data_IF_036448422672
#
_entry.id   IF_036448422672
#
_cell.length_a   1.000
_cell.length_b   1.000
_cell.length_c   1.000
_cell.angle_alpha   90.00
_cell.angle_beta   90.00
_cell.angle_gamma   90.00
#
_symmetry.space_group_name_H-M   'P 1'
#
loop_
_entity.id
_entity.type
_entity.pdbx_description
1 polymer ?
#
# COMPACT_ATOMS: atom_id res chain seq x y z
N UNK A 1 35.23 -4.23 -22.32
CA UNK A 1 34.55 -3.10 -21.46
C UNK A 1 33.97 -3.54 -20.14
N UNK A 2 34.19 -2.06 -19.00
CA UNK A 2 34.16 -2.20 -17.72
C UNK A 2 32.44 -2.37 -17.69
N UNK A 3 31.91 -2.43 -16.26
CA UNK A 3 30.76 -2.71 -15.95
C UNK A 3 30.04 -1.37 -16.29
N UNK A 4 30.35 -0.20 -15.82
CA UNK A 4 29.88 0.55 -15.68
C UNK A 4 30.58 1.20 -17.71
N UNK A 5 30.53 0.31 -18.77
CA UNK A 5 30.22 0.85 -20.42
C UNK A 5 31.54 2.08 -20.41
N UNK A 6 32.87 2.00 -19.81
CA UNK A 6 34.04 2.52 -20.20
C UNK A 6 34.08 4.26 -19.62
N UNK A 7 32.69 4.29 -18.28
CA UNK A 7 32.85 5.31 -17.60
C UNK A 7 34.07 5.16 -16.33
N UNK A 8 34.86 6.27 -16.37
CA UNK A 8 35.61 6.79 -15.77
C UNK A 8 35.10 6.04 -13.79
N UNK A 9 36.12 5.49 -13.00
CA UNK A 9 35.58 5.01 -12.17
C UNK A 9 35.55 6.35 -11.09
N UNK A 10 36.44 7.27 -10.99
CA UNK A 10 36.47 8.73 -10.10
C UNK A 10 35.10 9.33 -10.53
N UNK A 11 34.33 9.02 -11.72
CA UNK A 11 32.82 9.65 -12.14
C UNK A 11 31.68 8.93 -11.18
N UNK A 12 31.93 7.56 -11.70
CA UNK A 12 31.21 6.40 -10.81
C UNK A 12 30.84 6.85 -9.04
N UNK A 13 32.21 7.30 -8.73
CA UNK A 13 32.45 7.10 -7.42
C UNK A 13 31.95 8.84 -6.86
N UNK A 14 32.21 9.67 -7.94
CA UNK A 14 31.48 10.53 -7.64
C UNK A 14 30.20 10.77 -7.63
N UNK A 15 29.26 9.77 -8.41
CA UNK A 15 27.66 9.65 -8.41
C UNK A 15 27.27 9.09 -7.23
N UNK A 16 27.76 7.56 -7.18
CA UNK A 16 27.18 6.81 -6.46
C UNK A 16 27.82 5.96 -5.36
N UNK A 17 28.98 6.63 -5.04
CA UNK A 17 30.11 6.50 -4.19
C UNK A 17 29.89 6.51 -2.72
N UNK A 18 29.09 4.85 -1.47
CA UNK A 18 29.53 5.45 -0.41
C UNK A 18 30.59 5.10 0.10
N UNK A 19 30.46 5.74 1.79
CA UNK A 19 32.05 5.36 2.55
C UNK A 19 33.21 4.13 2.54
N UNK A 20 32.26 2.87 1.83
CA UNK A 20 33.36 1.73 1.76
C UNK A 20 33.41 0.96 0.52
N UNK A 21 33.58 1.81 -0.79
CA UNK A 21 33.80 1.34 -1.74
C UNK A 21 32.47 0.34 -2.86
N UNK A 22 31.15 0.86 -2.14
CA UNK A 22 30.05 0.44 -2.65
C UNK A 22 29.35 1.46 -3.31
N UNK A 23 28.70 0.62 -4.80
CA UNK A 23 28.03 2.10 -5.16
C UNK A 23 26.65 1.74 -4.85
N UNK A 24 26.22 3.13 -4.66
CA UNK A 24 24.93 3.43 -4.05
C UNK A 24 23.69 3.52 -5.30
N UNK A 25 23.06 3.27 -5.92
CA UNK A 25 22.36 3.22 -7.32
C UNK A 25 21.32 3.67 -7.15
N UNK A 26 20.81 4.35 -5.81
CA UNK A 26 19.49 4.84 -5.39
C UNK A 26 19.86 6.51 -5.25
N UNK A 27 21.32 6.46 -4.58
CA UNK A 27 22.08 7.75 -4.84
C UNK A 27 22.50 8.32 -6.03
N UNK A 28 23.04 7.48 -6.98
CA UNK A 28 23.35 8.15 -8.13
C UNK A 28 22.23 8.09 -8.66
N UNK A 29 20.98 7.73 -8.81
CA UNK A 29 19.92 7.74 -8.97
C UNK A 29 19.03 8.92 -8.92
N UNK A 30 19.30 9.78 -7.27
CA UNK A 30 19.21 10.92 -6.52
C UNK A 30 19.65 11.86 -7.59
N UNK A 31 20.74 12.02 -7.76
CA UNK A 31 22.27 12.74 -8.39
C UNK A 31 21.63 13.47 -9.66
N UNK A 32 21.21 12.34 -10.75
CA UNK A 32 21.56 12.21 -11.60
C UNK A 32 19.81 12.66 -12.34
N UNK A 33 18.74 12.25 -11.45
CA UNK A 33 17.60 13.23 -11.94
C UNK A 33 17.50 14.12 -11.60
N UNK A 34 16.71 15.36 -12.43
CA UNK A 34 15.67 16.70 -11.92
C UNK A 34 15.16 16.12 -10.96
N UNK A 35 14.42 15.33 -11.11
CA UNK A 35 13.48 15.25 -9.48
C UNK A 35 12.78 14.06 -9.65
N UNK A 36 12.67 13.32 -8.03
CA UNK A 36 12.39 12.49 -7.32
C UNK A 36 10.79 12.75 -6.74
N UNK A 37 10.42 11.49 -6.70
CA UNK A 37 8.66 11.74 -6.30
C UNK A 37 8.69 10.17 -5.21
N UNK A 38 8.12 10.41 -3.76
CA UNK A 38 7.48 9.94 -3.28
C UNK A 38 5.88 9.75 -3.64
N UNK A 39 5.81 8.37 -3.48
CA UNK A 39 4.19 8.01 -3.29
C UNK A 39 2.66 8.12 -2.41
N UNK A 40 3.44 9.00 -1.49
CA UNK A 40 2.21 9.75 -0.90
C UNK A 40 3.20 11.44 -0.13
N UNK A 41 2.53 11.92 1.01
CA UNK A 41 3.22 12.78 1.65
C UNK A 41 3.54 12.32 2.42
N UNK A 42 3.45 12.08 3.36
CA UNK A 42 4.57 10.89 4.36
C UNK A 42 5.17 10.21 3.65
N UNK A 43 5.61 9.47 2.78
CA UNK A 43 6.56 8.81 2.41
C UNK A 43 7.25 10.16 1.99
N UNK A 44 7.00 10.83 0.96
CA UNK A 44 8.25 11.83 0.85
C UNK A 44 8.85 12.74 2.20
N UNK A 45 8.11 13.14 3.25
CA UNK A 45 8.81 13.49 4.50
C UNK A 45 9.56 12.45 4.59
N UNK A 46 9.46 11.56 5.03
CA UNK A 46 10.23 10.44 5.22
C UNK A 46 11.71 9.97 4.76
N UNK A 47 11.68 10.49 3.15
CA UNK A 47 12.47 10.04 1.88
C UNK A 47 14.09 11.42 2.04
N UNK A 48 12.67 12.42 2.49
CA UNK A 48 13.55 13.85 2.66
C UNK A 48 14.55 13.80 3.77
N UNK A 49 13.98 13.10 4.96
CA UNK A 49 14.87 12.98 6.44
C UNK A 49 15.96 11.89 5.83
N UNK A 50 15.30 10.54 5.26
CA UNK A 50 16.46 9.46 4.82
C UNK A 50 17.55 9.85 4.30
N UNK A 51 17.49 10.30 3.39
CA UNK A 51 18.43 11.18 2.03
C UNK A 51 19.33 12.78 2.63
N UNK A 52 19.04 13.49 3.76
CA UNK A 52 19.21 14.39 4.08
C UNK A 52 20.99 14.64 3.98
N UNK A 53 21.80 13.54 4.19
CA UNK A 53 22.54 13.60 4.82
C UNK A 53 23.66 13.48 3.25
N UNK A 54 23.37 13.43 2.31
CA UNK A 54 23.64 13.30 0.56
C UNK A 54 23.30 14.43 0.34
N UNK A 55 24.87 15.46 -0.53
CA UNK A 55 24.81 16.59 -1.06
C UNK A 55 24.42 16.19 -2.35
N UNK A 56 24.39 17.16 -3.42
CA UNK A 56 23.66 17.12 -5.00
C UNK A 56 22.60 16.37 -5.39
N UNK A 57 22.03 15.85 -4.05
CA UNK A 57 20.62 15.41 -4.95
C UNK A 57 19.52 16.13 -5.58
N UNK A 58 18.54 15.52 -6.25
CA UNK A 58 17.80 16.35 -6.54
C UNK A 58 16.48 16.73 -5.77
N UNK A 59 15.44 17.33 -5.84
CA UNK A 59 14.47 17.59 -4.50
C UNK A 59 13.76 16.52 -5.01
N UNK A 60 12.95 16.12 -3.82
CA UNK A 60 12.01 15.11 -3.73
C UNK A 60 10.80 15.61 -3.38
N UNK A 61 9.83 15.34 -3.85
CA UNK A 61 8.70 16.23 -4.07
C UNK A 61 7.58 14.63 -3.56
N UNK A 62 6.18 14.84 -3.38
CA UNK A 62 5.45 14.06 -3.18
C UNK A 62 4.47 14.03 -4.18
N UNK A 63 3.96 12.34 -4.77
CA UNK A 63 2.26 12.93 -5.48
C UNK A 63 1.69 11.47 -4.89
N UNK A 64 0.90 11.56 -4.15
CA UNK A 64 -0.24 10.66 -3.57
C UNK A 64 -0.83 9.32 -4.45
N UNK A 65 -0.67 8.50 -4.34
CA UNK A 65 -0.89 7.41 -5.35
C UNK A 65 -2.11 7.58 -5.32
N UNK A 66 -2.80 6.77 -6.72
CA UNK A 66 -4.49 6.96 -7.26
C UNK A 66 -4.62 5.70 -7.20
N UNK A 67 -6.11 4.83 -7.44
CA UNK A 67 -6.41 4.15 -8.53
C UNK A 67 -7.42 4.62 -9.61
N UNK A 68 -7.43 3.91 -10.78
CA UNK A 68 -8.20 3.65 -11.92
C UNK A 68 -9.85 3.86 -11.26
N UNK A 69 -10.54 4.75 -11.46
CA UNK A 69 -12.06 4.60 -10.67
C UNK A 69 -12.92 3.67 -11.80
N UNK A 70 -12.93 4.17 -13.29
CA UNK A 70 -13.34 3.49 -14.39
C UNK A 70 -13.10 1.78 -14.01
N UNK A 71 -12.07 1.44 -13.47
CA UNK A 71 -11.69 0.11 -13.56
C UNK A 71 -12.31 -0.48 -11.92
N UNK A 72 -11.33 0.22 -11.41
CA UNK A 72 -11.76 -0.30 -9.64
C UNK A 72 -13.84 -0.12 -9.24
N UNK A 73 -13.94 0.81 -9.63
CA UNK A 73 -15.34 1.38 -8.85
C UNK A 73 -16.43 0.23 -9.04
N UNK A 74 -17.76 -0.13 -8.34
CA UNK A 74 -18.68 -0.06 -8.86
C UNK A 74 -19.31 0.93 -9.10
N UNK A 75 -20.07 1.32 -10.31
CA UNK A 75 -20.59 2.40 -10.48
C UNK A 75 -22.03 2.42 -9.76
N UNK A 76 -23.08 1.24 -9.65
CA UNK A 76 -23.99 1.57 -8.67
C UNK A 76 -23.89 1.96 -7.37
N UNK A 77 -22.86 1.12 -6.55
CA UNK A 77 -22.43 1.88 -5.54
C UNK A 77 -22.66 2.86 -5.08
N UNK A 78 -21.66 3.75 -5.77
CA UNK A 78 -21.58 4.88 -6.22
C UNK A 78 -22.72 6.21 -6.70
N UNK A 79 -23.09 5.55 -7.20
CA UNK A 79 -24.82 6.05 -7.93
C UNK A 79 -25.81 5.93 -6.98
N UNK A 80 -25.71 4.85 -5.61
CA UNK A 80 -26.85 5.07 -4.70
C UNK A 80 -26.10 5.87 -3.83
N UNK A 81 -25.22 5.24 -3.18
CA UNK A 81 -24.27 7.01 -2.12
C UNK A 81 -24.85 7.88 -2.90
N UNK A 82 -24.85 8.59 -4.26
CA UNK A 82 -24.77 9.95 -4.91
C UNK A 82 -26.65 10.15 -4.09
N UNK A 83 -27.07 9.11 -4.00
CA UNK A 83 -28.77 9.35 -4.71
C UNK A 83 -28.56 9.11 -3.01
N UNK A 84 -28.71 9.17 -2.17
CA UNK A 84 -28.56 8.99 -0.68
C UNK A 84 -29.94 7.77 -0.43
N UNK A 85 -29.63 7.02 -1.40
CA UNK A 85 -30.26 6.12 -1.60
C UNK A 85 -29.71 4.28 -0.70
N UNK A 86 -29.72 4.77 0.71
CA UNK A 86 -29.15 3.43 1.93
C UNK A 86 -30.03 2.26 1.70
N UNK A 87 -31.42 2.34 1.29
CA UNK A 87 -31.36 0.46 1.55
C UNK A 87 -30.79 -0.37 0.09
N UNK A 88 -31.04 0.67 -1.42
CA UNK A 88 -30.22 0.11 -2.67
C UNK A 88 -29.09 -0.26 -2.49
N UNK A 89 -28.32 0.54 -1.40
CA UNK A 89 -26.78 0.75 -1.28
C UNK A 89 -26.15 -0.72 -0.40
N UNK A 90 -27.46 -0.99 0.40
CA UNK A 90 -27.24 -1.97 1.60
C UNK A 90 -27.24 -2.63 0.56
N UNK A 91 -28.29 -3.48 -0.33
CA UNK A 91 -28.72 -4.64 -1.15
C UNK A 91 -27.20 -4.35 -1.84
N UNK A 92 -26.71 -3.98 -2.79
CA UNK A 92 -26.20 -3.46 -3.70
C UNK A 92 -25.02 -4.25 -2.36
N UNK A 93 -24.24 -3.73 -1.87
CA UNK A 93 -23.09 -4.28 -0.98
C UNK A 93 -23.29 -5.55 -0.48
N UNK A 94 -24.73 -5.79 -0.65
CA UNK A 94 -24.66 -7.49 0.31
C UNK A 94 -24.41 -8.34 -0.74
N UNK A 95 -25.02 -8.08 -1.87
CA UNK A 95 -24.99 -8.94 -3.64
C UNK A 95 -23.69 -9.26 -3.32
N UNK A 96 -22.62 -8.19 -3.68
CA UNK A 96 -21.53 -8.23 -3.96
C UNK A 96 -20.55 -9.13 -3.11
N UNK A 97 -21.06 -8.87 -2.04
CA UNK A 97 -20.52 -9.80 -0.60
C UNK A 97 -20.47 -11.25 -0.84
N UNK A 98 -22.08 -11.69 -1.42
CA UNK A 98 -22.59 -12.76 -1.45
C UNK A 98 -21.51 -13.45 -2.94
N UNK A 99 -21.03 -12.85 -3.80
CA UNK A 99 -20.74 -12.94 -4.71
C UNK A 99 -18.95 -13.43 -4.53
N UNK A 100 -18.37 -12.50 -3.66
CA UNK A 100 -17.28 -12.96 -3.02
C UNK A 100 -17.01 -14.05 -2.53
N UNK A 101 -18.00 -14.73 -1.52
CA UNK A 101 -18.49 -15.77 -0.91
C UNK A 101 -18.62 -17.15 -1.60
N UNK A 102 -19.37 -16.99 -2.79
CA UNK A 102 -19.79 -17.60 -3.72
C UNK A 102 -18.43 -18.48 -3.93
N UNK A 103 -17.17 -17.39 -4.65
CA UNK A 103 -16.12 -17.79 -5.13
C UNK A 103 -15.04 -18.33 -4.08
N UNK A 104 -15.52 -17.89 -2.65
CA UNK A 104 -14.60 -18.53 -1.57
C UNK A 104 -15.18 -19.79 -1.59
N UNK A 105 -16.38 -19.93 -1.45
CA UNK A 105 -16.85 -21.46 -1.43
C UNK A 105 -16.49 -22.59 -2.96
N UNK A 106 -16.18 -21.65 -3.93
CA UNK A 106 -16.02 -22.39 -5.08
C UNK A 106 -14.23 -22.91 -5.25
N UNK A 107 -13.52 -21.96 -4.39
CA UNK A 107 -12.49 -22.38 -4.09
C UNK A 107 -11.55 -22.97 -3.23
N UNK A 108 -12.61 -22.99 -2.09
CA UNK A 108 -12.47 -23.73 -0.26
C UNK A 108 -12.78 -24.69 0.10
N UNK A 109 -13.89 -25.10 -0.84
CA UNK A 109 -15.49 -25.28 0.18
C UNK A 109 -15.82 -24.92 1.00
N UNK A 110 -15.42 -23.46 2.09
CA UNK A 110 -15.80 -22.80 2.33
C UNK A 110 -16.96 -22.11 2.61
N UNK A 111 -18.22 -22.67 2.80
CA UNK A 111 -19.56 -21.87 3.10
C UNK A 111 -19.52 -20.45 3.83
N UNK A 112 -19.70 -19.16 4.28
CA UNK A 112 -20.04 -18.11 5.02
C UNK A 112 -21.45 -17.41 4.97
N UNK A 113 -21.50 -17.28 6.19
CA UNK A 113 -22.76 -16.60 6.06
C UNK A 113 -22.75 -14.87 5.82
N UNK A 114 -23.24 -14.26 4.71
CA UNK A 114 -23.51 -12.74 4.04
C UNK A 114 -23.75 -12.22 5.07
N UNK A 115 -24.35 -12.49 6.07
CA UNK A 115 -25.37 -11.61 7.69
C UNK A 115 -24.19 -11.15 8.64
N UNK A 116 -22.98 -11.90 8.48
CA UNK A 116 -21.85 -11.67 9.67
C UNK A 116 -20.86 -10.30 9.13
N UNK A 117 -20.13 -9.95 9.93
CA UNK A 117 -19.27 -8.83 9.45
C UNK A 117 -18.34 -9.29 8.76
N UNK A 118 -17.83 -9.48 7.78
CA UNK A 118 -16.98 -9.71 7.02
C UNK A 118 -15.68 -8.38 7.37
N UNK A 119 -14.46 -8.96 7.72
CA UNK A 119 -12.91 -8.29 7.38
C UNK A 119 -12.34 -8.84 6.52
N UNK A 120 -11.89 -7.99 5.35
CA UNK A 120 -11.13 -8.99 4.32
C UNK A 120 -9.45 -7.71 4.79
N UNK A 121 -8.70 -9.00 4.80
CA UNK A 121 -6.84 -8.92 4.55
C UNK A 121 -6.96 -9.42 2.86
N UNK A 122 -5.94 -8.10 2.13
CA UNK A 122 -5.71 -8.62 0.16
C UNK A 122 -5.01 -7.95 0.51
N UNK A 123 -3.49 -8.24 0.98
CA UNK A 123 -2.59 -8.29 0.33
C UNK A 123 -1.04 -8.64 0.67
N UNK A 124 0.01 -8.42 -0.28
CA UNK A 124 1.37 -9.15 0.15
C UNK A 124 1.81 -9.60 1.61
N UNK A 125 2.03 -11.24 1.73
CA UNK A 125 2.44 -11.44 3.09
C UNK A 125 3.77 -10.81 3.61
N UNK A 126 4.32 -9.86 4.39
CA UNK A 126 5.31 -9.61 4.47
C UNK A 126 5.02 -9.13 6.59
N UNK A 127 6.13 -9.18 6.81
CA UNK A 127 6.19 -8.77 8.14
C UNK A 127 5.81 -7.71 8.56
N UNK A 128 6.18 -6.23 8.19
CA UNK A 128 5.99 -4.83 8.43
C UNK A 128 4.39 -4.71 7.86
N UNK A 129 3.41 -5.36 7.28
CA UNK A 129 1.98 -5.50 7.15
C UNK A 129 1.03 -6.13 7.63
N UNK A 130 1.96 -6.71 8.75
CA UNK A 130 1.00 -7.30 10.18
C UNK A 130 -0.64 -8.56 9.56
N UNK A 131 -0.19 -9.04 9.27
CA UNK A 131 -1.52 -10.04 8.62
C UNK A 131 -1.80 -10.89 9.96
N UNK A 132 -1.47 -10.68 11.06
CA UNK A 132 -1.52 -11.30 12.41
C UNK A 132 -2.28 -10.35 13.66
N UNK A 133 -2.37 -9.12 12.91
CA UNK A 133 -2.93 -8.06 14.02
C UNK A 133 -3.90 -8.05 14.82
N UNK A 134 -4.95 -8.78 14.68
CA UNK A 134 -5.84 -9.34 15.40
C UNK A 134 -6.06 -10.37 15.95
N UNK A 135 -5.23 -11.59 15.92
CA UNK A 135 -4.88 -12.31 16.15
C UNK A 135 -3.56 -12.86 17.33
N UNK A 136 -2.95 -11.63 17.13
CA UNK A 136 -1.77 -11.77 18.21
C UNK A 136 -1.85 -11.53 19.62
N UNK A 137 -3.17 -10.92 19.93
CA UNK A 137 -3.49 -10.87 21.37
C UNK A 137 -5.08 -11.28 21.49
N UNK A 138 -4.56 -12.13 21.46
CA UNK A 138 -6.15 -13.33 21.67
C UNK A 138 -7.14 -12.59 22.85
N UNK A 139 -6.93 -12.22 23.95
CA UNK A 139 -7.15 -11.82 25.28
C UNK A 139 -7.69 -10.46 24.97
N UNK A 140 -7.40 -9.98 24.40
CA UNK A 140 -7.66 -8.06 23.58
C UNK A 140 -8.67 -8.44 22.65
N UNK A 141 -8.52 -9.34 21.72
CA UNK A 141 -9.39 -9.57 20.56
C UNK A 141 -10.86 -10.10 21.67
N UNK A 142 -11.15 -10.93 22.23
CA UNK A 142 -11.94 -11.26 22.98
C UNK A 142 -12.64 -10.10 23.53
N UNK A 143 -11.89 -9.29 24.53
CA UNK A 143 -12.24 -7.87 24.85
C UNK A 143 -12.88 -6.74 23.97
N UNK A 144 -13.19 -7.14 22.74
CA UNK A 144 -13.05 -6.16 21.81
C UNK A 144 -14.71 -6.49 21.80
N UNK A 145 -14.89 -8.00 21.28
CA UNK A 145 -16.24 -8.75 20.87
C UNK A 145 -16.85 -8.79 21.72
N UNK A 146 -16.77 -8.63 23.27
CA UNK A 146 -17.37 -8.75 24.37
C UNK A 146 -17.87 -7.39 24.92
N UNK A 147 -17.71 -6.32 24.46
CA UNK A 147 -17.57 -4.87 25.02
C UNK A 147 -19.27 -4.49 24.62
N UNK A 148 -19.58 -4.37 25.05
CA UNK A 148 -21.08 -4.04 25.95
C UNK A 148 -21.34 -2.30 25.77
N UNK A 149 -20.75 -1.51 25.64
CA UNK A 149 -20.22 -0.39 25.35
C UNK A 149 -21.22 -0.08 24.08
N UNK A 150 -20.57 -0.68 23.13
CA UNK A 150 -20.90 -0.94 21.77
C UNK A 150 -21.53 -1.34 21.13
N UNK A 151 -22.26 -2.46 21.57
CA UNK A 151 -23.10 -3.27 21.09
C UNK A 151 -24.90 -2.44 21.04
#
# INVERSE_FOLDING_TARGET
>A
MSYFSGIPLEEVRRLGGAPNDLFNHSLAALRMARLAKGVSQLHGEVSREMWNKYEGICEIKSITNAQNWHYWADKQLYSFMDQHNIDAFVDRKRYLKKRAMDLVADISGKLFNPDVCTIVWARRFAGYKRADLLTRDMERFEKLLSNTKYQ
#
